data_IF_101783110691
#
_entry.id   IF_101783110691
#
_cell.length_a   1.000
_cell.length_b   1.000
_cell.length_c   1.000
_cell.angle_alpha   90.00
_cell.angle_beta   90.00
_cell.angle_gamma   90.00
#
_symmetry.space_group_name_H-M   'P 1'
#
loop_
_entity.id
_entity.type
_entity.pdbx_description
1 polymer ?
#
# COMPACT_ATOMS: atom_id res chain seq x y z
N UNK A 1 0.70 0.95 -24.03
CA UNK A 1 0.58 0.94 -22.91
C UNK A 1 0.64 0.05 -21.96
N UNK A 2 1.03 -1.09 -21.12
CA UNK A 2 0.51 -2.08 -20.60
C UNK A 2 0.63 -1.28 -19.07
N UNK A 3 -0.62 -0.99 -18.46
CA UNK A 3 -0.44 -0.63 -17.02
C UNK A 3 0.05 -1.45 -16.69
N UNK A 4 1.67 -1.23 -15.96
CA UNK A 4 2.41 -1.94 -14.89
C UNK A 4 1.68 -2.00 -13.51
N UNK A 5 0.55 -1.95 -13.43
CA UNK A 5 -0.09 -2.01 -12.33
C UNK A 5 0.42 -2.49 -11.23
N UNK A 6 2.03 -2.85 -10.85
CA UNK A 6 2.51 -4.28 -10.45
C UNK A 6 3.74 -2.85 -9.51
N UNK A 7 3.42 -3.31 -8.06
CA UNK A 7 4.24 -2.44 -6.92
C UNK A 7 4.89 -3.88 -6.11
N UNK A 8 5.76 -4.10 -5.27
CA UNK A 8 6.45 -4.94 -4.33
C UNK A 8 6.29 -4.38 -3.28
N UNK A 9 6.30 -5.48 -1.57
CA UNK A 9 6.55 -4.68 -0.39
C UNK A 9 8.39 -4.72 -0.83
N UNK A 10 9.08 -4.32 0.73
CA UNK A 10 10.03 -4.68 0.75
C UNK A 10 10.69 -5.75 0.77
N UNK A 11 9.54 -6.70 0.93
CA UNK A 11 10.11 -8.40 0.56
C UNK A 11 9.97 -8.65 -0.73
N UNK A 12 9.69 -8.18 -1.65
CA UNK A 12 9.43 -8.37 -3.19
C UNK A 12 8.26 -9.35 -3.37
N UNK A 13 7.26 -9.15 -1.91
CA UNK A 13 5.53 -9.50 -2.27
C UNK A 13 4.97 -8.53 -2.70
N UNK A 14 4.15 -9.37 -4.21
CA UNK A 14 3.33 -8.17 -5.04
C UNK A 14 2.48 -7.65 -3.90
N UNK A 15 1.91 -6.54 -4.34
CA UNK A 15 1.13 -5.49 -3.78
C UNK A 15 -0.12 -5.59 -4.66
N UNK A 16 -1.21 -5.88 -4.73
CA UNK A 16 -2.26 -5.49 -5.05
C UNK A 16 -3.71 -4.71 -4.70
N UNK A 17 -4.38 -4.21 -5.35
CA UNK A 17 -5.99 -3.40 -5.29
C UNK A 17 -6.67 -4.78 -4.19
N UNK A 18 -7.43 -3.80 -2.61
CA UNK A 18 -8.11 -5.22 -1.86
C UNK A 18 -7.21 -5.76 -0.87
N UNK A 19 -5.87 -5.67 -1.26
CA UNK A 19 -4.98 -6.34 -0.36
C UNK A 19 -4.71 -5.53 1.27
N UNK A 20 -5.16 -6.32 2.58
CA UNK A 20 -4.21 -5.85 3.52
C UNK A 20 -2.98 -5.59 3.54
N UNK A 21 -2.95 -4.60 4.22
CA UNK A 21 -1.17 -4.00 3.94
C UNK A 21 -1.08 -3.52 5.66
N UNK A 22 -0.08 -3.17 6.25
CA UNK A 22 0.44 -2.74 7.70
C UNK A 22 1.37 -1.16 6.75
N UNK A 23 1.52 -0.08 7.27
CA UNK A 23 2.20 0.99 7.00
C UNK A 23 3.29 0.69 8.29
N UNK A 24 4.30 0.80 7.30
CA UNK A 24 5.67 0.54 8.46
C UNK A 24 6.02 1.53 8.22
N UNK A 25 7.09 2.29 9.03
CA UNK A 25 7.50 3.47 9.46
C UNK A 25 6.93 4.54 9.57
N UNK A 26 5.67 4.45 9.78
CA UNK A 26 4.80 5.20 10.65
C UNK A 26 4.26 4.81 11.98
N UNK A 27 4.25 6.03 12.70
CA UNK A 27 3.96 5.72 14.40
C UNK A 27 2.56 5.11 14.37
N UNK A 28 2.54 3.89 15.13
CA UNK A 28 1.60 2.99 15.33
C UNK A 28 1.55 2.22 14.39
N UNK A 29 2.07 1.94 13.22
CA UNK A 29 2.29 1.02 11.94
C UNK A 29 0.31 0.81 11.86
N UNK A 30 -0.13 1.86 11.19
CA UNK A 30 -1.69 1.67 10.73
C UNK A 30 -2.06 0.32 9.42
N UNK A 31 -2.59 0.17 9.78
CA UNK A 31 -2.98 -1.47 9.02
C UNK A 31 -4.19 -0.38 8.01
N UNK A 32 -4.44 -1.07 7.08
CA UNK A 32 -5.44 -0.01 5.49
C UNK A 32 -5.23 -1.48 5.00
N UNK A 33 -6.17 -0.87 3.70
CA UNK A 33 -6.34 -1.80 2.22
C UNK A 33 -5.89 -1.25 1.41
N UNK A 34 -5.13 -1.53 0.63
CA UNK A 34 -4.70 -1.05 -1.12
C UNK A 34 -5.92 -0.49 -1.59
N UNK A 35 -6.12 0.51 -2.15
CA UNK A 35 -7.41 0.90 -3.27
C UNK A 35 -6.78 1.43 -4.50
N UNK A 36 -5.67 1.26 -4.72
CA UNK A 36 -4.77 1.65 -5.94
C UNK A 36 -3.40 2.00 -6.30
N UNK A 37 -2.78 1.49 -7.11
CA UNK A 37 -1.10 1.20 -7.27
C UNK A 37 -1.10 2.57 -8.51
N UNK A 38 0.02 3.15 -8.57
CA UNK A 38 0.83 3.81 -9.13
C UNK A 38 2.07 3.51 -9.61
N UNK A 39 1.89 2.38 -10.60
CA UNK A 39 3.40 1.68 -10.84
C UNK A 39 4.51 2.06 -11.42
N UNK A 40 4.48 3.70 -12.36
CA UNK A 40 5.28 3.96 -12.62
C UNK A 40 6.03 5.26 -11.90
N UNK A 41 5.50 5.15 -10.31
CA UNK A 41 6.36 6.06 -9.10
C UNK A 41 6.20 5.24 -7.77
N UNK A 42 6.10 3.63 -8.13
CA UNK A 42 6.20 2.65 -6.73
C UNK A 42 5.34 2.88 -5.87
N UNK A 43 4.41 3.91 -6.13
CA UNK A 43 3.61 4.29 -5.27
C UNK A 43 2.17 3.25 -4.91
N UNK A 44 1.39 3.16 -3.52
CA UNK A 44 -0.01 2.51 -3.32
C UNK A 44 -0.23 3.62 -2.52
N UNK A 45 -2.29 3.69 -2.88
CA UNK A 45 -2.61 4.34 -1.95
C UNK A 45 -3.57 3.59 -0.83
N UNK A 46 -3.55 3.60 0.38
CA UNK A 46 -3.74 2.91 1.02
C UNK A 46 -5.34 3.73 2.00
N UNK A 47 -6.39 2.62 1.57
CA UNK A 47 -7.56 3.12 2.49
C UNK A 47 -7.26 2.67 4.04
N UNK A 48 -7.22 3.79 5.01
CA UNK A 48 -7.04 3.73 6.77
C UNK A 48 -8.29 4.21 7.60
N UNK A 49 -8.92 3.00 7.97
CA UNK A 49 -9.56 3.42 9.43
C UNK A 49 -9.22 3.37 10.55
N UNK A 50 -8.37 4.68 10.81
CA UNK A 50 -7.81 5.01 12.53
C UNK A 50 -8.86 6.02 12.52
N UNK A 51 -9.99 6.30 12.97
CA UNK A 51 -10.93 7.46 13.79
C UNK A 51 -11.16 8.36 12.22
N UNK A 52 -11.59 7.44 10.77
CA UNK A 52 -12.02 7.72 10.08
C UNK A 52 -11.77 6.98 8.90
N UNK A 53 -12.26 6.80 8.03
CA UNK A 53 -11.84 6.42 6.78
C UNK A 53 -10.94 7.61 5.78
N UNK A 54 -9.74 7.57 5.55
CA UNK A 54 -9.07 8.12 5.03
C UNK A 54 -8.04 7.70 3.94
N UNK A 55 -7.70 7.99 2.54
CA UNK A 55 -6.83 7.82 1.58
C UNK A 55 -5.48 8.11 1.87
N UNK A 56 -4.79 7.70 2.24
CA UNK A 56 -3.64 7.96 1.57
C UNK A 56 -2.45 7.17 1.15
N UNK A 57 -1.33 8.31 0.04
CA UNK A 57 -0.19 7.36 -0.55
C UNK A 57 0.78 7.08 0.37
N UNK A 58 1.38 6.09 -0.04
CA UNK A 58 2.64 5.58 0.32
C UNK A 58 3.95 5.06 -0.43
N UNK A 59 5.01 5.36 -0.48
CA UNK A 59 6.19 4.35 -1.07
C UNK A 59 5.78 2.67 -1.07
N UNK A 60 6.01 1.96 -1.86
CA UNK A 60 5.74 0.49 -1.80
C UNK A 60 6.02 -0.02 -0.52
N UNK A 61 7.47 0.71 -0.58
CA UNK A 61 8.76 0.05 0.46
C UNK A 61 8.29 0.35 2.36
N UNK A 62 7.20 1.11 2.36
CA UNK A 62 6.31 1.89 3.57
C UNK A 62 5.15 0.53 3.65
N UNK A 63 5.16 -0.24 3.01
CA UNK A 63 3.63 -1.01 3.10
C UNK A 63 4.72 -2.41 3.26
N UNK A 64 3.83 -3.28 4.15
CA UNK A 64 3.80 -4.69 3.90
C UNK A 64 2.52 -5.38 3.88
N UNK A 65 2.58 -6.37 3.29
CA UNK A 65 1.52 -7.64 3.23
C UNK A 65 1.09 -8.32 4.38
N UNK A 66 0.06 -8.05 4.72
CA UNK A 66 -0.40 -9.21 6.07
C UNK A 66 -0.78 -10.62 5.56
N UNK A 67 -1.64 -10.40 3.88
CA UNK A 67 -1.60 -12.16 3.32
C UNK A 67 -0.54 -12.48 2.61
#
# INVERSE_FOLDING_TARGET
MKMREQATDRHGRPLLPGMKVRVVGTDGQPEGTIVRLVGDYDVVTVLIDQKGKAERMYQSSEVEALS
#
